data_IF_436922707069
#
_entry.id   IF_436922707069
#
_cell.length_a   1.000
_cell.length_b   1.000
_cell.length_c   1.000
_cell.angle_alpha   90.00
_cell.angle_beta   90.00
_cell.angle_gamma   90.00
#
_symmetry.space_group_name_H-M   'P 1'
#
loop_
_entity.id
_entity.type
_entity.pdbx_description
1 polymer ?
#
# COMPACT_ATOMS: atom_id res chain seq x y z
N UNK A 1 -19.55 27.54 -19.30
CA UNK A 1 -19.62 29.12 -18.65
C UNK A 1 -21.13 29.28 -18.02
N UNK A 2 -22.30 28.44 -17.95
CA UNK A 2 -23.49 28.67 -17.76
C UNK A 2 -23.27 28.10 -16.21
N UNK A 3 -23.25 26.83 -16.10
CA UNK A 3 -22.80 26.05 -14.82
C UNK A 3 -22.01 26.91 -13.68
N UNK A 4 -21.50 28.04 -13.77
CA UNK A 4 -20.23 28.48 -13.26
C UNK A 4 -21.13 29.50 -12.53
N UNK A 5 -21.99 30.22 -13.71
CA UNK A 5 -23.37 31.14 -13.28
C UNK A 5 -24.03 30.70 -11.95
N UNK A 6 -24.26 29.48 -12.79
CA UNK A 6 -25.80 28.81 -11.74
C UNK A 6 -25.35 28.07 -10.44
N UNK A 7 -23.90 28.21 -10.15
CA UNK A 7 -23.47 27.53 -8.63
C UNK A 7 -23.09 29.18 -7.68
N UNK A 8 -22.67 30.43 -8.71
CA UNK A 8 -22.42 31.52 -8.06
C UNK A 8 -24.13 32.16 -7.33
N UNK A 9 -25.27 31.85 -8.44
CA UNK A 9 -26.55 31.98 -7.89
C UNK A 9 -26.78 31.06 -6.59
N UNK A 10 -26.23 29.95 -6.41
CA UNK A 10 -26.96 29.19 -5.71
C UNK A 10 -25.98 29.28 -3.59
N UNK A 11 -24.90 30.13 -4.07
CA UNK A 11 -23.75 30.63 -3.04
C UNK A 11 -24.94 31.71 -2.89
N UNK A 12 -26.07 32.52 -3.28
CA UNK A 12 -26.61 33.74 -2.24
C UNK A 12 -27.56 33.32 -0.96
N UNK A 13 -27.66 32.40 -1.14
CA UNK A 13 -28.78 31.83 -0.27
C UNK A 13 -27.23 31.44 1.53
N UNK A 14 -27.71 32.19 2.06
CA UNK A 14 -26.70 32.63 3.37
C UNK A 14 -26.81 31.08 4.11
N UNK A 15 -27.61 30.55 4.49
CA UNK A 15 -27.36 29.12 5.42
C UNK A 15 -26.80 27.69 4.03
N UNK A 16 -26.87 28.13 2.89
CA UNK A 16 -26.44 26.80 1.77
C UNK A 16 -24.59 27.33 1.92
N UNK A 17 -24.20 28.49 1.91
CA UNK A 17 -22.93 29.38 1.38
C UNK A 17 -21.81 28.80 2.19
N UNK A 18 -22.22 28.10 3.21
CA UNK A 18 -20.88 27.99 4.24
C UNK A 18 -20.66 26.40 4.00
N UNK A 19 -21.33 25.72 3.50
CA UNK A 19 -20.62 24.04 3.40
C UNK A 19 -20.03 24.02 2.04
N UNK A 20 -20.68 24.56 1.32
CA UNK A 20 -19.71 24.59 -0.14
C UNK A 20 -18.55 25.21 -0.01
N UNK A 21 -18.61 26.71 0.61
CA UNK A 21 -17.15 27.29 0.65
C UNK A 21 -16.09 26.42 1.55
N UNK A 22 -16.38 25.72 2.19
CA UNK A 22 -15.76 24.54 3.01
C UNK A 22 -15.26 23.68 2.26
N UNK A 23 -15.82 22.97 1.32
CA UNK A 23 -15.62 22.03 0.54
C UNK A 23 -14.62 22.70 -0.89
N UNK A 24 -15.42 23.57 -1.11
CA UNK A 24 -14.16 24.52 -2.25
C UNK A 24 -12.74 24.49 -1.71
N UNK A 25 -12.52 25.04 -0.45
CA UNK A 25 -11.54 24.72 0.13
C UNK A 25 -10.88 23.69 -0.19
N UNK A 26 -11.07 22.60 0.18
CA UNK A 26 -10.36 21.30 -0.02
C UNK A 26 -10.35 21.08 -1.33
N UNK A 27 -11.46 20.92 -1.82
CA UNK A 27 -11.58 20.65 -3.62
C UNK A 27 -11.08 21.12 -4.68
N UNK A 28 -10.85 22.49 -4.11
CA UNK A 28 -10.49 23.77 -5.28
C UNK A 28 -11.16 23.78 -6.64
N UNK A 29 -12.92 23.40 -6.50
CA UNK A 29 -14.39 23.75 -6.86
C UNK A 29 -15.17 23.12 -6.12
N UNK A 30 -16.11 24.33 -6.55
CA UNK A 30 -17.51 23.94 -6.15
C UNK A 30 -18.44 22.64 -6.22
N UNK A 31 -19.12 22.06 -5.20
CA UNK A 31 -19.72 20.75 -5.87
C UNK A 31 -20.81 21.52 -6.58
N UNK A 32 -21.50 20.76 -7.50
CA UNK A 32 -22.56 20.55 -8.05
C UNK A 32 -24.12 20.05 -7.31
N UNK A 33 -23.82 18.55 -6.91
CA UNK A 33 -24.58 18.32 -5.66
C UNK A 33 -23.64 18.06 -4.66
N UNK A 34 -24.28 19.35 -3.69
CA UNK A 34 -23.72 18.97 -2.35
C UNK A 34 -23.88 17.74 -1.75
N UNK A 35 -24.74 16.95 -1.75
CA UNK A 35 -25.23 15.98 -1.01
C UNK A 35 -24.34 15.20 -1.01
N UNK A 36 -23.62 14.45 -1.84
CA UNK A 36 -22.96 13.41 -1.93
C UNK A 36 -21.23 13.74 -1.00
N UNK A 37 -20.78 14.97 -1.09
CA UNK A 37 -20.02 15.86 -0.50
C UNK A 37 -20.06 15.78 1.24
N UNK A 38 -21.61 15.79 1.39
CA UNK A 38 -21.86 15.94 2.79
C UNK A 38 -21.99 14.46 3.61
N UNK A 39 -22.09 13.60 2.73
CA UNK A 39 -22.06 12.49 2.65
C UNK A 39 -20.98 11.42 2.94
N UNK A 40 -19.75 12.12 2.05
CA UNK A 40 -18.44 11.00 2.06
C UNK A 40 -17.82 11.65 3.43
N UNK A 41 -18.26 12.84 4.09
CA UNK A 41 -17.37 13.24 5.53
C UNK A 41 -18.12 12.54 6.60
N UNK A 42 -19.28 12.14 6.17
CA UNK A 42 -20.31 11.16 7.07
C UNK A 42 -19.57 10.26 8.07
N UNK A 43 -18.96 9.28 8.85
CA UNK A 43 -18.52 8.83 9.04
C UNK A 43 -19.36 7.71 10.02
N UNK A 44 -19.28 6.06 9.75
CA UNK A 44 -20.51 5.71 10.57
C UNK A 44 -20.49 5.60 11.68
N UNK A 45 -19.84 6.50 12.74
CA UNK A 45 -20.76 6.33 14.07
C UNK A 45 -21.54 7.88 14.19
N UNK A 46 -21.73 8.57 13.10
CA UNK A 46 -22.88 9.16 12.92
C UNK A 46 -23.70 9.27 11.75
N UNK A 47 -23.83 7.91 11.32
CA UNK A 47 -24.96 7.50 10.62
C UNK A 47 -25.91 7.53 10.60
N UNK A 48 -27.15 7.92 9.92
CA UNK A 48 -28.31 8.60 10.09
C UNK A 48 -29.47 7.20 9.76
N UNK A 49 -30.23 6.83 10.57
CA UNK A 49 -31.08 5.42 10.10
C UNK A 49 -31.79 6.17 8.86
N UNK A 50 -32.23 5.65 7.66
CA UNK A 50 -33.32 5.59 6.66
C UNK A 50 -34.57 4.56 6.77
N UNK A 51 -35.70 4.84 6.06
CA UNK A 51 -36.86 4.09 6.35
C UNK A 51 -36.34 2.92 6.22
N UNK A 52 -35.33 2.45 4.97
CA UNK A 52 -35.46 0.96 5.06
C UNK A 52 -34.61 0.08 6.24
N UNK A 53 -34.39 0.77 7.37
CA UNK A 53 -33.98 0.11 8.52
C UNK A 53 -32.03 0.86 7.88
N UNK A 54 -31.51 0.63 7.21
CA UNK A 54 -30.18 1.42 6.50
C UNK A 54 -29.75 2.56 7.38
N UNK A 55 -28.59 2.23 7.88
CA UNK A 55 -27.73 3.43 8.15
C UNK A 55 -27.13 4.11 6.66
N UNK A 56 -27.18 5.33 6.87
CA UNK A 56 -26.27 6.68 5.69
C UNK A 56 -24.94 6.80 6.67
N UNK A 57 -24.37 5.88 6.09
CA UNK A 57 -22.23 6.22 6.17
C UNK A 57 -21.61 6.83 4.72
N UNK A 58 -20.77 6.86 4.87
CA UNK A 58 -19.48 7.50 4.03
C UNK A 58 -19.09 5.93 3.57
N UNK A 59 -19.29 4.74 3.99
CA UNK A 59 -18.87 3.53 3.59
C UNK A 59 -19.25 2.94 1.89
N UNK A 60 -20.37 3.21 1.49
CA UNK A 60 -20.79 3.08 0.05
C UNK A 60 -19.95 3.97 -0.49
N UNK A 61 -20.13 5.36 0.00
CA UNK A 61 -18.68 6.21 -1.41
C UNK A 61 -17.68 5.79 -1.34
N UNK A 62 -16.74 5.62 0.13
CA UNK A 62 -15.62 5.05 0.33
C UNK A 62 -15.01 3.88 -0.53
N UNK A 63 -16.34 2.78 -0.68
CA UNK A 63 -15.89 1.71 -1.81
C UNK A 63 -15.65 1.75 -3.02
N UNK A 64 -17.08 2.94 -3.75
CA UNK A 64 -16.65 3.17 -5.17
C UNK A 64 -15.54 4.43 -5.06
N UNK A 65 -15.01 5.04 -4.13
CA UNK A 65 -13.48 6.13 -4.20
C UNK A 65 -12.70 5.11 -4.04
N UNK A 66 -12.68 3.98 -3.57
CA UNK A 66 -11.41 3.36 -3.60
C UNK A 66 -11.03 2.83 -5.28
N UNK A 67 -12.08 1.96 -5.83
CA UNK A 67 -11.84 1.59 -7.15
C UNK A 67 -11.26 2.71 -8.16
N UNK A 68 -12.25 3.95 -7.47
CA UNK A 68 -11.60 5.07 -8.65
C UNK A 68 -10.38 5.71 -8.47
N UNK A 69 -9.80 5.65 -6.93
CA UNK A 69 -8.78 6.03 -6.87
C UNK A 69 -7.77 5.44 -7.21
N UNK A 70 -7.60 4.17 -7.55
CA UNK A 70 -6.96 3.16 -7.94
C UNK A 70 -6.85 3.16 -8.96
N UNK A 71 -7.74 3.44 -10.10
CA UNK A 71 -7.52 3.71 -11.47
C UNK A 71 -7.10 4.75 -11.74
N UNK A 72 -7.92 5.99 -11.02
CA UNK A 72 -6.62 7.46 -11.26
C UNK A 72 -5.54 7.31 -11.13
N UNK A 73 -4.87 6.93 -9.84
CA UNK A 73 -3.23 6.51 -9.55
C UNK A 73 -2.94 5.62 -10.80
N UNK A 74 -3.48 4.63 -11.20
CA UNK A 74 -2.76 3.50 -12.08
C UNK A 74 -2.84 4.31 -13.38
N UNK A 75 -3.83 5.19 -14.02
CA UNK A 75 -3.37 5.67 -14.99
C UNK A 75 -2.58 7.05 -15.16
N UNK A 76 -2.20 7.69 -13.94
CA UNK A 76 -1.39 8.59 -14.01
C UNK A 76 0.07 7.88 -13.81
N UNK A 77 0.49 7.07 -13.70
CA UNK A 77 1.49 6.45 -13.07
C UNK A 77 2.09 5.42 -14.13
N UNK A 78 0.90 4.86 -14.77
CA UNK A 78 1.33 4.62 -16.57
C UNK A 78 1.91 5.18 -17.24
N UNK A 79 1.21 6.68 -17.66
CA UNK A 79 1.68 7.65 -18.28
C UNK A 79 2.62 8.05 -17.57
N UNK A 80 2.70 8.36 -16.89
CA UNK A 80 4.39 8.77 -15.93
C UNK A 80 5.39 8.06 -16.11
N UNK A 81 5.62 6.90 -16.12
CA UNK A 81 6.87 6.09 -15.86
C UNK A 81 6.69 4.84 -17.30
N UNK A 82 6.69 5.41 -18.18
CA UNK A 82 6.43 4.41 -19.80
C UNK A 82 7.81 3.11 -19.74
N UNK A 83 8.72 3.84 -19.33
CA UNK A 83 9.77 2.25 -19.49
C UNK A 83 10.13 1.47 -18.23
N UNK A 84 8.56 1.72 -17.05
CA UNK A 84 9.08 0.87 -15.57
C UNK A 84 8.20 -0.16 -16.02
N UNK A 85 8.59 -1.49 -15.61
CA UNK A 85 8.30 -2.28 -14.99
C UNK A 85 6.52 -2.08 -14.60
N UNK A 86 5.77 -3.65 -14.83
CA UNK A 86 4.55 -3.43 -14.03
C UNK A 86 4.39 -3.76 -12.34
N UNK A 87 5.72 -4.60 -12.04
CA UNK A 87 5.81 -4.59 -10.98
C UNK A 87 6.48 -3.48 -10.06
N UNK A 88 6.92 -2.40 -10.74
CA UNK A 88 7.49 -0.90 -10.12
C UNK A 88 5.88 -0.41 -10.08
N UNK A 89 4.94 -0.13 -10.74
CA UNK A 89 4.06 0.61 -11.14
C UNK A 89 3.13 -0.01 -9.85
N UNK A 90 2.83 -1.39 -9.92
CA UNK A 90 1.90 -2.05 -8.83
C UNK A 90 2.42 -1.70 -7.09
N UNK A 91 3.89 -1.91 -7.15
CA UNK A 91 4.56 -1.36 -5.83
C UNK A 91 4.53 0.36 -5.63
N UNK A 92 4.71 1.19 -6.30
CA UNK A 92 4.52 2.27 -6.01
C UNK A 92 2.81 2.98 -6.11
N UNK A 93 1.80 2.39 -6.72
CA UNK A 93 0.52 2.33 -6.65
C UNK A 93 -0.18 2.24 -4.63
N UNK A 94 0.88 1.40 -4.74
CA UNK A 94 0.50 0.52 -3.17
C UNK A 94 1.06 1.25 -1.84
N UNK A 95 1.62 2.23 -2.66
CA UNK A 95 2.37 3.07 -1.18
C UNK A 95 2.10 4.27 -1.66
N UNK A 96 1.45 4.83 -2.60
CA UNK A 96 0.53 6.06 -2.53
C UNK A 96 -0.97 5.76 -2.44
N UNK A 97 -1.54 4.97 -2.34
CA UNK A 97 -3.22 4.39 -2.02
C UNK A 97 -3.16 3.47 -0.30
N UNK A 98 -1.55 3.58 -0.05
CA UNK A 98 -1.61 3.00 1.44
C UNK A 98 -2.60 3.81 2.74
N UNK A 99 -2.98 3.50 3.37
CA UNK A 99 -3.90 4.40 4.37
C UNK A 99 -2.96 5.10 5.49
N UNK A 100 -1.75 4.81 5.59
CA UNK A 100 -0.99 6.09 5.76
C UNK A 100 -0.97 7.10 5.41
N UNK A 101 -1.16 6.89 3.67
CA UNK A 101 -0.62 7.61 2.94
C UNK A 101 -2.04 9.21 2.70
N UNK A 102 -2.70 7.92 2.30
CA UNK A 102 -4.22 8.63 2.59
C UNK A 102 -5.13 9.60 3.64
N UNK A 103 -4.23 9.05 4.85
CA UNK A 103 -4.56 9.83 5.79
C UNK A 103 -3.76 11.64 5.77
N UNK A 104 -2.59 11.12 6.10
CA UNK A 104 -1.30 12.48 5.53
C UNK A 104 -2.15 13.44 4.60
N UNK A 105 -2.24 12.72 3.80
CA UNK A 105 -3.15 13.29 2.14
C UNK A 105 -3.97 14.27 2.82
N UNK A 106 -5.22 13.64 3.53
CA UNK A 106 -6.73 13.98 3.84
C UNK A 106 -5.97 15.19 4.82
N UNK A 107 -5.29 14.87 5.85
CA UNK A 107 -5.07 16.34 6.88
C UNK A 107 -4.36 17.71 6.40
N UNK A 108 -3.57 17.04 4.81
CA UNK A 108 -2.83 18.48 4.40
C UNK A 108 -3.84 18.92 3.81
N UNK A 109 -5.02 18.38 2.86
CA UNK A 109 -5.95 19.14 2.26
C UNK A 109 -7.00 19.47 3.11
N UNK A 110 -6.91 19.35 4.48
CA UNK A 110 -7.63 20.18 5.59
C UNK A 110 -8.82 19.23 5.80
N UNK A 111 -9.52 17.87 5.09
CA UNK A 111 -10.48 17.12 4.98
C UNK A 111 -10.64 16.94 6.57
N UNK A 112 -9.96 16.78 7.55
CA UNK A 112 -9.90 16.55 8.52
C UNK A 112 -11.38 17.25 9.35
N UNK A 113 -11.27 18.59 9.13
CA UNK A 113 -12.13 19.71 9.39
C UNK A 113 -13.33 19.65 9.13
N UNK A 114 -13.76 18.67 8.27
CA UNK A 114 -15.32 18.79 7.54
C UNK A 114 -15.86 17.11 8.22
N UNK A 115 -15.03 16.76 8.17
CA UNK A 115 -14.91 15.20 8.52
C UNK A 115 -15.70 14.98 10.39
N UNK A 116 -17.60 14.35 9.77
CA UNK A 116 -18.34 14.15 10.82
C UNK A 116 -18.42 13.23 11.49
N UNK A 117 -17.84 12.96 13.30
CA UNK A 117 -17.16 12.08 14.14
C UNK A 117 -18.48 11.95 15.41
N UNK A 118 -18.40 11.53 16.17
CA UNK A 118 -18.85 11.40 17.54
C UNK A 118 -18.11 11.75 18.59
N UNK A 119 -17.97 12.23 19.89
CA UNK A 119 -17.30 12.47 20.84
C UNK A 119 -16.17 11.53 21.22
N UNK A 120 -17.18 10.01 21.00
CA UNK A 120 -16.37 9.00 21.47
C UNK A 120 -15.24 8.37 20.74
N UNK A 121 -15.70 8.81 19.18
CA UNK A 121 -14.59 8.59 18.70
C UNK A 121 -13.27 9.25 18.53
N UNK A 122 -12.00 8.55 19.13
CA UNK A 122 -11.11 9.53 19.10
C UNK A 122 -10.40 9.61 17.53
N UNK A 123 -10.35 10.31 16.88
CA UNK A 123 -10.16 10.30 15.48
C UNK A 123 -8.45 10.69 15.41
N UNK A 124 -7.95 11.16 16.34
CA UNK A 124 -6.30 11.14 16.65
C UNK A 124 -5.72 9.91 16.81
N UNK A 125 -6.41 8.95 17.39
CA UNK A 125 -5.69 7.60 17.08
C UNK A 125 -6.36 6.72 16.55
N UNK A 126 -7.35 7.08 15.26
CA UNK A 126 -8.15 5.90 15.06
C UNK A 126 -7.52 6.20 13.45
N UNK A 127 -6.27 5.98 13.18
CA UNK A 127 -5.86 6.30 11.81
C UNK A 127 -6.32 6.30 10.47
N UNK A 128 -7.23 5.70 10.70
CA UNK A 128 -8.18 5.21 9.49
C UNK A 128 -9.54 5.89 8.65
N UNK A 129 -10.03 7.27 9.52
CA UNK A 129 -10.95 7.81 9.60
C UNK A 129 -10.85 8.71 8.13
N UNK A 130 -10.05 9.67 8.21
CA UNK A 130 -9.22 11.01 6.90
C UNK A 130 -9.27 9.95 5.61
N UNK A 131 -8.19 8.94 5.61
CA UNK A 131 -7.84 8.33 4.70
C UNK A 131 -9.59 7.15 4.04
N UNK A 132 -10.22 7.00 4.54
CA UNK A 132 -11.93 6.72 4.05
C UNK A 132 -12.55 7.95 3.61
N UNK A 133 -12.61 8.72 4.59
CA UNK A 133 -13.45 9.80 4.21
C UNK A 133 -12.46 10.39 2.64
N UNK A 134 -11.31 10.40 2.55
CA UNK A 134 -10.72 11.27 1.30
C UNK A 134 -11.41 9.79 0.13
N UNK A 135 -11.11 8.67 0.02
CA UNK A 135 -11.74 7.50 -0.60
C UNK A 135 -13.17 7.86 -1.07
N UNK A 136 -14.42 8.30 0.33
CA UNK A 136 -15.40 8.11 0.08
C UNK A 136 -15.35 10.04 -0.74
N UNK A 137 -14.89 10.87 -0.65
CA UNK A 137 -14.66 12.34 -1.35
C UNK A 137 -14.29 11.83 -2.99
N UNK A 138 -13.55 11.23 -3.38
CA UNK A 138 -13.41 10.73 -4.53
C UNK A 138 -14.54 9.98 -5.02
N UNK A 139 -15.24 8.93 -4.47
CA UNK A 139 -16.32 8.57 -4.69
C UNK A 139 -17.69 9.68 -5.29
N UNK A 140 -17.50 10.72 -4.44
CA UNK A 140 -18.39 11.62 -4.31
C UNK A 140 -18.44 12.44 -5.92
N UNK A 141 -17.11 12.56 -5.84
CA UNK A 141 -16.56 13.41 -7.06
C UNK A 141 -16.98 12.64 -8.64
N UNK A 142 -16.67 11.27 -8.12
CA UNK A 142 -16.99 10.85 -9.20
C UNK A 142 -18.52 10.79 -9.66
N UNK A 143 -19.21 10.80 -8.84
CA UNK A 143 -21.08 10.51 -8.77
C UNK A 143 -21.20 12.20 -9.35
N UNK A 144 -20.82 13.14 -8.97
CA UNK A 144 -20.77 14.36 -9.33
C UNK A 144 -20.24 14.91 -10.98
N UNK A 145 -19.22 14.66 -10.75
CA UNK A 145 -18.49 15.00 -12.16
C UNK A 145 -17.76 14.08 -12.92
N UNK A 146 -17.67 13.28 -12.98
CA UNK A 146 -17.13 11.81 -13.23
C UNK A 146 -15.45 11.96 -13.43
N UNK A 147 -15.24 10.74 -14.25
CA UNK A 147 -13.90 10.25 -13.88
C UNK A 147 -12.58 11.12 -14.29
N UNK A 148 -12.83 12.26 -15.51
CA UNK A 148 -12.01 13.51 -15.70
C UNK A 148 -11.78 14.10 -14.66
N UNK A 149 -12.90 14.76 -13.82
CA UNK A 149 -12.59 15.87 -12.69
C UNK A 149 -11.96 15.06 -11.69
N UNK A 150 -12.26 13.61 -11.06
CA UNK A 150 -11.23 12.87 -10.10
C UNK A 150 -9.47 12.91 -10.17
N UNK A 151 -9.65 12.60 -11.77
CA UNK A 151 -8.01 12.32 -12.39
C UNK A 151 -7.42 13.86 -12.24
N UNK A 152 -8.30 15.20 -12.70
CA UNK A 152 -7.49 16.59 -12.30
C UNK A 152 -7.40 16.29 -10.81
N UNK A 153 -8.61 16.50 -10.01
CA UNK A 153 -8.70 16.58 -8.45
C UNK A 153 -7.00 15.53 -7.75
N UNK A 154 -7.10 14.51 -8.32
CA UNK A 154 -5.83 13.56 -7.50
C UNK A 154 -4.64 14.25 -8.06
N UNK A 155 -4.52 14.68 -9.46
CA UNK A 155 -3.09 15.84 -9.84
C UNK A 155 -2.65 16.71 -9.42
N UNK A 156 -3.91 17.48 -9.10
CA UNK A 156 -3.09 18.93 -8.64
C UNK A 156 -3.58 19.10 -6.63
N UNK A 157 -4.07 18.21 -6.09
CA UNK A 157 -4.61 18.48 -4.69
C UNK A 157 -3.34 17.59 -3.95
N UNK A 158 -3.54 15.75 -4.28
CA UNK A 158 -2.61 14.46 -4.02
C UNK A 158 -1.33 15.11 -4.11
N UNK A 159 -1.27 14.98 -5.25
CA UNK A 159 0.21 15.19 -6.06
C UNK A 159 1.09 15.88 -6.13
N UNK A 160 0.53 17.16 -6.39
CA UNK A 160 1.08 17.78 -5.62
C UNK A 160 1.92 18.30 -4.16
N UNK A 161 1.57 17.91 -3.15
CA UNK A 161 1.76 17.44 -1.85
C UNK A 161 2.55 16.27 -2.10
N UNK A 162 2.46 15.01 -2.81
CA UNK A 162 3.36 14.10 -2.98
C UNK A 162 4.95 14.80 -3.22
N UNK A 163 5.63 15.83 -2.77
CA UNK A 163 6.71 16.60 -3.44
C UNK A 163 8.02 15.85 -4.45
N UNK A 164 7.85 14.27 -3.87
CA UNK A 164 8.96 13.82 -5.02
C UNK A 164 7.97 12.40 -5.22
N UNK A 165 7.33 12.16 -6.16
CA UNK A 165 6.61 11.23 -6.66
C UNK A 165 8.23 10.01 -7.09
N UNK A 166 8.88 10.49 -7.25
CA UNK A 166 10.53 9.95 -7.54
C UNK A 166 10.66 9.18 -6.52
N UNK A 167 10.81 10.17 -4.98
CA UNK A 167 10.96 9.64 -3.41
C UNK A 167 10.28 8.51 -3.23
N UNK A 168 8.74 8.74 -3.80
CA UNK A 168 8.17 7.35 -3.14
C UNK A 168 8.30 6.24 -3.71
N UNK A 169 8.68 6.56 -5.07
CA UNK A 169 9.18 5.15 -5.72
C UNK A 169 10.53 4.98 -4.99
N UNK A 170 11.60 5.46 -5.29
CA UNK A 170 12.60 4.97 -4.43
C UNK A 170 12.96 5.02 -2.65
N UNK A 171 12.05 5.36 -2.28
CA UNK A 171 12.26 5.06 -0.32
C UNK A 171 11.79 3.36 -0.10
N UNK A 172 11.81 2.45 -1.11
CA UNK A 172 11.04 1.34 -1.12
C UNK A 172 11.66 0.54 -2.11
N UNK A 173 12.92 0.39 -2.22
CA UNK A 173 13.62 -0.85 -3.06
C UNK A 173 13.33 -1.55 -2.55
N UNK A 174 12.53 -3.03 -3.10
CA UNK A 174 12.42 -4.00 -1.94
C UNK A 174 13.36 -5.06 -2.54
N UNK A 175 14.76 -4.70 -1.97
CA UNK A 175 15.94 -5.72 -1.96
C UNK A 175 14.63 -7.18 -2.17
N UNK A 176 14.63 -7.46 -1.34
CA UNK A 176 14.40 -9.13 -0.95
C UNK A 176 13.05 -9.24 -2.43
N UNK A 177 12.76 -8.87 -3.15
CA UNK A 177 11.79 -9.22 -4.55
C UNK A 177 12.62 -9.02 -5.37
N UNK A 178 13.71 -8.26 -5.40
CA UNK A 178 14.33 -7.48 -6.34
C UNK A 178 15.76 -8.94 -6.36
N UNK A 179 16.06 -9.50 -5.19
CA UNK A 179 17.21 -10.11 -5.63
C UNK A 179 16.51 -11.61 -5.53
N UNK A 180 14.96 -11.83 -5.03
CA UNK A 180 14.31 -13.05 -5.69
C UNK A 180 14.32 -13.16 -7.12
N UNK A 181 14.21 -11.68 -7.83
CA UNK A 181 14.07 -11.78 -9.40
C UNK A 181 15.23 -12.66 -10.03
N UNK A 182 16.38 -12.08 -9.48
CA UNK A 182 17.64 -12.15 -9.52
C UNK A 182 18.08 -13.64 -9.83
N UNK A 183 17.33 -14.00 -8.33
CA UNK A 183 17.94 -15.62 -8.61
C UNK A 183 17.16 -16.33 -9.62
N UNK A 184 15.99 -16.25 -9.24
CA UNK A 184 15.37 -16.62 -10.93
C UNK A 184 15.65 -16.64 -12.04
N UNK A 185 15.75 -16.01 -12.26
CA UNK A 185 16.31 -15.28 -13.78
C UNK A 185 17.67 -16.00 -13.63
N UNK A 186 18.78 -16.40 -12.76
CA UNK A 186 19.94 -17.00 -13.14
C UNK A 186 19.32 -18.93 -12.59
N UNK A 187 18.59 -18.92 -12.28
CA UNK A 187 18.19 -20.83 -11.61
C UNK A 187 18.74 -21.09 -10.56
N UNK A 188 18.96 -19.74 -9.75
CA UNK A 188 19.78 -20.19 -8.08
C UNK A 188 18.19 -19.70 -7.18
N UNK A 189 18.46 -21.37 -6.53
CA UNK A 189 17.58 -21.05 -5.21
C UNK A 189 17.65 -20.20 -4.06
N UNK A 190 16.61 -20.21 -3.79
CA UNK A 190 17.18 -18.87 -2.62
C UNK A 190 16.06 -18.90 -1.30
N UNK A 191 16.84 -19.03 -0.12
CA UNK A 191 16.13 -19.24 1.25
C UNK A 191 16.48 -18.03 2.33
N UNK A 192 15.81 -17.90 2.69
CA UNK A 192 15.77 -16.97 3.81
C UNK A 192 15.62 -17.59 5.76
N UNK A 193 16.81 -18.02 6.55
CA UNK A 193 16.74 -18.48 7.47
C UNK A 193 16.25 -17.55 8.58
N UNK A 194 15.55 -17.56 9.62
CA UNK A 194 15.46 -17.20 10.80
C UNK A 194 16.39 -17.98 11.86
N UNK A 195 17.59 -17.12 11.92
CA UNK A 195 19.01 -16.80 12.71
C UNK A 195 18.62 -17.34 14.14
N UNK A 196 18.62 -16.06 14.46
CA UNK A 196 17.41 -15.55 15.92
C UNK A 196 16.97 -15.15 16.18
N UNK A 197 15.79 -14.79 17.33
CA UNK A 197 15.38 -13.32 17.84
C UNK A 197 15.62 -12.88 19.09
N UNK A 198 15.85 -12.11 19.61
CA UNK A 198 15.94 -11.77 20.77
C UNK A 198 15.50 -10.38 21.08
N UNK A 199 15.26 -10.06 22.61
CA UNK A 199 14.54 -8.96 22.87
C UNK A 199 15.86 -7.92 23.43
N UNK A 200 15.92 -7.01 22.74
CA UNK A 200 16.55 -5.72 23.27
C UNK A 200 16.01 -5.36 24.59
N UNK A 201 16.92 -4.68 25.37
CA UNK A 201 16.44 -3.80 26.55
C UNK A 201 15.07 -3.15 26.74
N UNK A 202 14.72 -2.20 25.37
CA UNK A 202 13.83 -1.54 25.22
C UNK A 202 12.31 -2.27 24.75
N UNK A 203 12.46 -3.50 25.42
CA UNK A 203 11.24 -4.13 25.02
C UNK A 203 10.93 -4.45 23.59
N UNK A 204 11.45 -4.41 22.20
CA UNK A 204 11.81 -4.46 21.23
C UNK A 204 12.37 -5.77 20.26
N UNK A 205 11.44 -6.62 19.72
CA UNK A 205 12.31 -7.68 19.21
C UNK A 205 12.96 -7.22 18.08
N UNK A 206 13.98 -8.00 17.93
CA UNK A 206 15.59 -7.45 17.15
C UNK A 206 15.38 -9.47 16.02
N UNK A 207 15.06 -9.23 15.16
CA UNK A 207 15.24 -10.74 14.55
C UNK A 207 16.59 -10.57 13.44
N UNK A 208 17.35 -11.35 13.54
CA UNK A 208 18.42 -11.72 12.96
C UNK A 208 17.95 -12.89 11.85
N UNK A 209 18.43 -12.34 10.20
CA UNK A 209 17.84 -13.54 9.15
C UNK A 209 19.35 -13.54 8.54
N UNK A 210 19.55 -15.22 7.49
CA UNK A 210 20.36 -15.25 6.95
C UNK A 210 19.80 -15.16 5.79
N UNK A 211 20.78 -15.00 4.33
CA UNK A 211 20.49 -15.28 3.20
C UNK A 211 21.35 -16.55 2.68
N UNK A 212 20.37 -17.80 2.48
CA UNK A 212 21.21 -18.56 1.67
C UNK A 212 20.73 -18.82 0.23
N UNK A 213 22.07 -18.91 -0.65
CA UNK A 213 21.77 -18.89 -2.37
C UNK A 213 22.36 -20.60 -2.63
N UNK A 214 21.94 -21.56 -3.31
CA UNK A 214 22.48 -22.54 -3.62
C UNK A 214 22.86 -23.31 -2.49
N UNK A 215 22.29 -23.02 -0.67
CA UNK A 215 22.61 -23.71 0.16
C UNK A 215 23.47 -22.71 0.52
N UNK A 216 24.06 -22.00 -0.02
CA UNK A 216 25.69 -21.24 0.51
C UNK A 216 24.97 -19.83 1.48
N UNK A 217 25.61 -19.64 2.45
CA UNK A 217 25.08 -18.36 3.49
C UNK A 217 25.97 -17.26 2.33
N UNK A 218 24.62 -16.59 2.35
CA UNK A 218 25.43 -15.26 1.66
C UNK A 218 25.87 -14.21 2.63
N UNK A 219 24.91 -14.35 3.35
CA UNK A 219 25.03 -12.80 4.55
C UNK A 219 23.89 -12.95 5.37
N UNK A 220 23.92 -11.87 6.37
CA UNK A 220 23.05 -12.05 7.60
C UNK A 220 22.49 -10.62 8.24
N UNK A 221 21.73 -10.32 8.10
CA UNK A 221 20.93 -9.12 8.63
C UNK A 221 20.03 -8.83 9.74
N UNK A 222 20.05 -7.95 10.81
CA UNK A 222 19.02 -8.03 11.47
C UNK A 222 17.84 -6.65 11.25
N UNK A 223 16.77 -6.98 11.74
CA UNK A 223 15.61 -5.97 11.99
C UNK A 223 14.74 -6.25 12.83
N UNK A 224 13.80 -4.56 13.07
CA UNK A 224 12.96 -5.21 14.13
C UNK A 224 11.45 -6.07 13.68
N UNK A 225 11.48 -6.32 12.42
CA UNK A 225 10.49 -7.55 12.16
C UNK A 225 11.25 -8.78 11.51
N UNK A 226 10.76 -9.47 11.37
CA UNK A 226 11.03 -10.81 10.35
C UNK A 226 10.86 -10.24 8.52
N UNK A 227 10.31 -9.27 8.34
CA UNK A 227 10.36 -8.79 7.26
C UNK A 227 11.60 -7.41 6.57
N UNK A 228 11.78 -7.37 7.96
CA UNK A 228 12.87 -6.02 7.39
C UNK A 228 13.91 -6.46 7.88
N UNK A 229 14.33 -7.95 8.82
CA UNK A 229 15.56 -8.23 8.68
C UNK A 229 16.46 -8.96 7.69
N UNK A 230 14.63 -9.34 6.52
CA UNK A 230 15.67 -10.18 5.14
C UNK A 230 15.56 -9.35 4.28
N UNK A 231 14.91 -8.33 4.29
CA UNK A 231 15.38 -6.93 3.38
C UNK A 231 16.30 -6.46 3.56
N UNK A 232 16.77 -6.11 4.80
CA UNK A 232 18.28 -5.81 4.98
C UNK A 232 19.29 -6.78 4.48
N UNK A 233 18.99 -8.08 4.77
CA UNK A 233 19.78 -9.48 4.24
C UNK A 233 19.63 -9.19 2.69
N UNK A 234 18.77 -8.52 1.99
CA UNK A 234 18.50 -8.68 0.50
C UNK A 234 19.32 -7.63 -0.30
N UNK A 235 19.40 -6.47 0.43
CA UNK A 235 20.49 -5.72 -0.15
C UNK A 235 21.87 -5.01 0.43
N UNK A 236 22.24 -6.43 1.53
CA UNK A 236 23.95 -6.86 1.69
C UNK A 236 24.10 -7.67 0.78
N UNK A 237 23.03 -8.50 0.18
CA UNK A 237 23.63 -9.40 -0.34
C UNK A 237 23.52 -8.43 -2.43
N UNK A 238 23.20 -8.04 -2.63
CA UNK A 238 23.23 -6.70 -3.47
C UNK A 238 24.54 -6.04 -3.91
N UNK A 239 24.67 -5.58 -2.49
CA UNK A 239 26.61 -5.29 -2.43
C UNK A 239 27.44 -6.12 -2.80
N UNK A 240 27.37 -7.29 -2.02
CA UNK A 240 28.23 -8.02 -2.43
C UNK A 240 28.32 -8.83 -3.93
N UNK A 241 27.46 -9.26 -4.26
CA UNK A 241 27.06 -9.37 -5.77
C UNK A 241 27.58 -8.32 -7.27
N UNK A 242 27.39 -7.06 -6.35
CA UNK A 242 28.07 -5.43 -7.02
C UNK A 242 29.80 -5.64 -7.13
N UNK A 243 29.70 -5.77 -5.78
CA UNK A 243 31.22 -6.36 -5.66
C UNK A 243 31.95 -6.42 -5.99
N UNK A 244 31.51 -8.30 -6.49
CA UNK A 244 32.15 -9.52 -7.35
C UNK A 244 31.23 -10.06 -8.02
N UNK A 245 32.02 -10.05 -9.54
CA UNK A 245 31.16 -10.33 -10.64
C UNK A 245 31.75 -11.24 -10.58
N UNK A 246 31.88 -12.02 -10.48
CA UNK A 246 32.62 -13.66 -10.59
C UNK A 246 31.35 -14.36 -9.86
N UNK A 247 30.49 -14.03 -8.65
CA UNK A 247 29.87 -14.64 -8.06
C UNK A 247 29.17 -15.57 -8.64
N UNK A 248 28.34 -14.58 -9.36
CA UNK A 248 27.31 -15.85 -10.71
C UNK A 248 28.22 -17.63 -10.87
N UNK A 249 28.91 -17.21 -11.20
CA UNK A 249 30.06 -18.41 -11.35
C UNK A 249 30.35 -19.61 -10.28
N UNK A 250 30.79 -19.13 -9.18
CA UNK A 250 31.28 -19.60 -7.81
C UNK A 250 29.82 -20.22 -7.01
N UNK A 251 28.54 -19.39 -7.25
CA UNK A 251 27.11 -20.17 -6.87
C UNK A 251 26.95 -21.01 -8.02
N UNK A 252 27.23 -21.55 -9.17
CA UNK A 252 27.13 -22.74 -9.85
C UNK A 252 28.06 -23.54 -10.36
N UNK A 253 29.47 -23.13 -9.77
CA UNK A 253 30.08 -24.13 -9.85
C UNK A 253 30.28 -25.52 -8.95
N UNK A 254 29.52 -24.95 -7.33
CA UNK A 254 29.30 -25.66 -6.28
C UNK A 254 28.38 -27.31 -6.88
N UNK A 255 27.52 -26.55 -7.62
CA UNK A 255 26.46 -27.45 -8.03
C UNK A 255 26.93 -29.06 -8.62
N UNK A 256 28.38 -29.11 -9.21
CA UNK A 256 29.03 -29.96 -9.71
C UNK A 256 29.68 -30.50 -8.60
N UNK A 257 29.51 -30.35 -7.45
CA UNK A 257 30.58 -31.13 -6.58
C UNK A 257 29.31 -31.50 -5.24
N UNK A 258 28.26 -32.63 -5.18
CA UNK A 258 27.82 -33.44 -4.48
C UNK A 258 28.14 -34.57 -4.77
N UNK A 259 29.33 -35.70 -3.79
CA UNK A 259 29.18 -36.78 -3.93
C UNK A 259 28.31 -37.71 -4.38
N UNK A 260 28.12 -38.43 -5.42
CA UNK A 260 27.36 -39.62 -5.02
C UNK A 260 27.74 -40.60 -3.83
N UNK A 261 27.61 -40.75 -2.89
CA UNK A 261 27.78 -41.85 -1.80
C UNK A 261 26.41 -42.93 -1.56
N UNK A 262 26.48 -43.75 -2.52
CA UNK A 262 26.53 -45.29 -1.69
C UNK A 262 25.11 -45.29 -1.57
N UNK A 263 23.71 -45.62 -2.43
CA UNK A 263 22.74 -46.23 -1.69
C UNK A 263 23.21 -47.93 -1.95
N UNK A 264 23.25 -48.31 -0.39
CA UNK A 264 23.14 -50.11 -0.43
C UNK A 264 21.73 -49.75 -0.02
N UNK A 265 20.43 -51.20 -0.81
CA UNK A 265 19.33 -51.34 -0.55
C UNK A 265 19.32 -51.68 0.91
N UNK A 266 18.24 -51.58 1.14
CA UNK A 266 17.79 -51.92 2.72
C UNK A 266 17.14 -53.57 2.49
N UNK A 267 17.63 -54.32 3.20
CA UNK A 267 16.99 -55.94 2.86
C UNK A 267 16.04 -56.03 3.88
N UNK A 268 15.14 -56.67 3.92
CA UNK A 268 14.40 -57.25 5.19
C UNK A 268 12.98 -56.58 5.37
N UNK A 269 11.91 -56.93 5.25
CA UNK A 269 10.50 -57.46 5.69
C UNK A 269 10.13 -57.08 6.65
N UNK A 270 9.37 -57.02 7.72
CA UNK A 270 8.38 -56.87 8.70
C UNK A 270 7.12 -56.64 8.20
N UNK A 271 6.44 -58.38 8.37
CA UNK A 271 5.20 -58.80 8.07
C UNK A 271 4.07 -57.17 8.72
N UNK A 272 2.74 -57.74 8.45
CA UNK A 272 1.39 -57.06 8.70
C UNK A 272 0.72 -57.83 9.81
N UNK A 273 0.95 -57.57 11.08
CA UNK A 273 -0.21 -58.22 11.84
C UNK A 273 -1.11 -57.08 12.18
N UNK A 274 -2.51 -57.28 12.14
CA UNK A 274 -3.45 -56.89 11.99
C UNK A 274 -4.19 -56.84 13.47
N UNK A 275 -4.35 -56.22 13.90
CA UNK A 275 -5.58 -56.57 15.12
C UNK A 275 -6.23 -55.32 15.98
N UNK A 276 -8.00 -55.10 15.83
CA UNK A 276 -8.49 -54.06 16.66
C UNK A 276 -8.49 -54.10 17.84
N UNK A 277 -8.15 -53.09 18.42
CA UNK A 277 -9.57 -52.33 19.65
C UNK A 277 -9.02 -51.27 20.24
#
# INVERSE_FOLDING_TARGET
MIKNILLKIRLLSKARKEPYLLFHKVLGFYPDKIEYYQLAVRHKSVSIPTENGRNLSNERLEFLGDAVLNSVVTDILYRRYKEEREGFLTNTRSKIVKRDSLNKLALEIGLDKLVKVTKYVNAHTNNNIYGNALEALLGAIYLDYGYKKCKKFVEQRLFKSFVNLDKVAENEVNFKSKLIEWCQKNKLETEFILLSETMSGSNKHVFLSGLMIQGQKICEASGMSKKESQQNASRIAFEIIESNPDILKELKSDQNQVPQENMSPPDQAIEFIDIQQ
#
